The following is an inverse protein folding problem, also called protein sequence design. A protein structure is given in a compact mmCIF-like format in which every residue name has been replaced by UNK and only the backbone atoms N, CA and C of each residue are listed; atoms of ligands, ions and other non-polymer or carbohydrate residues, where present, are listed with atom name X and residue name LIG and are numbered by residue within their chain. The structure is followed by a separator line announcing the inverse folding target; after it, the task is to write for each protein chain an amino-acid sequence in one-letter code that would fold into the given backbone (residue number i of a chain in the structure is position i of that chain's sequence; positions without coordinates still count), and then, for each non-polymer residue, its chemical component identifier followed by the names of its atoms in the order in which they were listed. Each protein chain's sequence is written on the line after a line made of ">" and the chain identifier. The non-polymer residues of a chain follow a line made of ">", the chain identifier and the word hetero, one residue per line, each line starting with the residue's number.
data_IF_952528330117
#
_entry.id   IF_952528330117
#
_cell.length_a   1.000
_cell.length_b   1.000
_cell.length_c   1.000
_cell.angle_alpha   90.00
_cell.angle_beta   90.00
_cell.angle_gamma   90.00
#
_symmetry.space_group_name_H-M   'P 1'
#
loop_
_entity.id
_entity.type
_entity.pdbx_description
1 polymer ?
#
# COMPACT_ATOMS: atom_id res chain seq x y z
N UNK A 1 -39.36 49.27 6.20
CA UNK A 1 -38.13 49.01 6.75
C UNK A 1 -38.60 47.66 7.15
N UNK A 2 -39.33 47.03 7.69
CA UNK A 2 -39.67 45.61 7.78
C UNK A 2 -39.70 44.92 7.16
N UNK A 3 -39.71 44.86 5.41
CA UNK A 3 -40.15 43.83 4.27
C UNK A 3 -38.13 43.48 4.56
N UNK A 4 -37.22 44.54 4.31
CA UNK A 4 -36.03 44.52 4.30
C UNK A 4 -35.26 43.67 5.72
N UNK A 5 -35.82 43.47 6.56
CA UNK A 5 -35.86 42.63 7.90
C UNK A 5 -36.16 41.38 7.67
N UNK A 6 -37.37 41.01 7.25
CA UNK A 6 -38.11 39.91 7.03
C UNK A 6 -37.17 39.11 5.78
N UNK A 7 -36.75 39.90 4.95
CA UNK A 7 -35.97 39.37 4.00
C UNK A 7 -34.70 38.75 4.24
N UNK A 8 -34.40 39.83 5.04
CA UNK A 8 -32.67 38.75 5.35
C UNK A 8 -32.84 37.86 6.75
N UNK A 9 -33.48 37.40 7.49
CA UNK A 9 -34.02 36.60 8.06
C UNK A 9 -34.55 35.00 7.72
N UNK A 10 -35.12 35.65 6.44
CA UNK A 10 -35.13 34.27 5.66
C UNK A 10 -33.90 33.86 4.58
N UNK A 11 -33.04 34.51 4.72
CA UNK A 11 -31.60 34.42 3.68
C UNK A 11 -31.44 33.44 4.71
N UNK A 12 -30.71 34.50 6.06
CA UNK A 12 -29.46 33.82 6.92
C UNK A 12 -30.11 32.40 7.43
N UNK A 13 -31.83 32.26 7.81
CA UNK A 13 -32.25 31.10 7.86
C UNK A 13 -32.12 29.79 6.78
N UNK A 14 -32.18 30.52 5.29
CA UNK A 14 -31.75 29.30 4.32
C UNK A 14 -30.25 29.15 4.35
N UNK A 15 -29.36 29.75 4.23
CA UNK A 15 -27.87 29.54 4.58
C UNK A 15 -27.64 28.91 6.17
N UNK A 16 -28.14 28.93 7.29
CA UNK A 16 -28.15 28.51 8.13
C UNK A 16 -28.63 26.87 7.60
N UNK A 17 -29.46 26.66 6.62
CA UNK A 17 -29.55 25.48 6.47
C UNK A 17 -29.05 24.40 5.65
N UNK A 18 -28.69 25.12 4.92
CA UNK A 18 -27.39 25.06 3.64
C UNK A 18 -26.16 24.60 4.24
N UNK A 19 -25.87 25.32 5.30
CA UNK A 19 -24.32 24.64 5.89
C UNK A 19 -24.37 23.94 6.84
N UNK A 20 -25.75 23.62 7.53
CA UNK A 20 -25.82 22.41 8.38
C UNK A 20 -25.65 21.24 7.30
N UNK A 21 -26.37 21.17 6.56
CA UNK A 21 -26.39 20.10 5.57
C UNK A 21 -24.94 19.90 4.71
N UNK A 22 -24.49 20.48 4.47
CA UNK A 22 -22.91 21.19 4.28
C UNK A 22 -22.01 20.22 5.26
N UNK A 23 -22.23 20.12 6.19
CA UNK A 23 -21.34 20.28 7.68
C UNK A 23 -21.43 18.37 8.14
N UNK A 24 -23.38 17.80 8.19
CA UNK A 24 -23.31 17.04 7.94
C UNK A 24 -22.80 16.03 6.85
N UNK A 25 -23.05 16.60 5.94
CA UNK A 25 -22.20 15.64 4.38
C UNK A 25 -20.57 15.68 5.13
N UNK A 26 -19.81 16.73 5.31
CA UNK A 26 -18.69 16.44 5.75
C UNK A 26 -18.05 15.48 6.68
N UNK A 27 -18.95 15.38 7.63
CA UNK A 27 -18.94 14.78 8.99
C UNK A 27 -19.05 13.42 8.68
N UNK A 28 -19.74 12.74 7.91
CA UNK A 28 -19.86 11.76 7.15
C UNK A 28 -18.36 11.55 6.48
N UNK A 29 -18.35 12.41 5.45
CA UNK A 29 -17.17 11.67 4.18
C UNK A 29 -16.00 11.82 5.45
N UNK A 30 -15.61 12.83 6.56
CA UNK A 30 -14.34 12.89 7.78
C UNK A 30 -14.60 11.23 8.04
N UNK A 31 -15.88 10.56 8.53
CA UNK A 31 -15.72 9.41 9.46
C UNK A 31 -15.46 8.33 8.14
N UNK A 32 -15.90 8.01 7.08
CA UNK A 32 -15.81 7.33 5.69
C UNK A 32 -13.85 7.05 6.06
N UNK A 33 -13.45 8.32 5.59
CA UNK A 33 -12.26 8.41 5.22
C UNK A 33 -11.43 7.83 6.46
N UNK A 34 -11.70 7.87 7.90
CA UNK A 34 -11.00 7.72 8.58
C UNK A 34 -11.28 6.22 8.87
N UNK A 35 -12.65 5.83 8.73
CA UNK A 35 -12.42 4.02 9.11
C UNK A 35 -11.66 3.71 7.48
N UNK A 36 -11.92 4.12 6.80
CA UNK A 36 -10.70 3.41 5.44
C UNK A 36 -9.44 3.94 5.94
N UNK A 37 -8.77 4.80 5.84
CA UNK A 37 -7.71 5.10 6.75
C UNK A 37 -7.02 3.72 7.53
N UNK A 38 -7.86 4.09 9.16
CA UNK A 38 -7.58 2.77 10.31
C UNK A 38 -7.68 1.29 8.97
N UNK A 39 -8.33 1.10 8.40
CA UNK A 39 -8.29 -0.07 7.58
C UNK A 39 -6.88 -0.31 7.08
N UNK A 40 -6.66 0.20 6.00
CA UNK A 40 -5.16 0.92 5.23
C UNK A 40 -4.09 0.49 6.00
N UNK A 41 -4.12 1.22 7.54
CA UNK A 41 -2.99 1.30 8.51
C UNK A 41 -2.82 -0.34 9.55
N UNK A 42 -4.51 -1.19 9.50
CA UNK A 42 -3.94 -2.32 9.80
C UNK A 42 -4.09 -3.17 9.16
N UNK A 43 -4.07 -3.28 7.91
CA UNK A 43 -3.90 -4.46 6.63
C UNK A 43 -1.92 -3.93 6.77
N UNK A 44 -1.44 -2.82 6.18
CA UNK A 44 -0.05 -2.45 5.98
C UNK A 44 0.34 -2.85 7.75
N UNK A 45 0.19 -2.65 8.59
CA UNK A 45 0.58 -3.37 10.16
C UNK A 45 0.76 -4.81 9.78
N UNK A 46 -0.26 -5.67 9.68
CA UNK A 46 0.11 -7.10 9.60
C UNK A 46 0.44 -7.44 8.10
N UNK A 47 0.56 -6.92 7.40
CA UNK A 47 1.46 -6.77 5.74
C UNK A 47 3.10 -7.09 6.23
N UNK A 48 3.08 -5.93 7.05
CA UNK A 48 4.67 -5.94 7.71
C UNK A 48 5.09 -6.78 8.31
N UNK A 49 3.95 -7.17 9.25
CA UNK A 49 4.42 -8.28 10.79
C UNK A 49 4.41 -9.67 9.69
N UNK A 50 3.72 -10.13 8.71
CA UNK A 50 3.62 -11.55 8.32
C UNK A 50 5.27 -11.44 7.07
N UNK A 51 5.44 -10.14 6.85
CA UNK A 51 6.84 -10.34 6.19
C UNK A 51 7.93 -10.11 7.21
N UNK A 52 8.50 -9.34 7.79
CA UNK A 52 9.42 -9.30 8.68
C UNK A 52 9.90 -10.50 9.56
N UNK A 53 8.77 -11.00 10.44
CA UNK A 53 8.44 -11.89 11.08
C UNK A 53 8.88 -13.64 10.09
N UNK A 54 8.66 -13.50 8.93
CA UNK A 54 8.78 -14.81 8.00
C UNK A 54 10.66 -15.16 8.38
N UNK A 55 10.41 -16.73 8.39
CA UNK A 55 11.59 -17.25 8.54
C UNK A 55 12.25 -17.27 7.40
N UNK A 56 11.55 -17.80 5.99
CA UNK A 56 11.66 -17.63 4.78
C UNK A 56 11.86 -15.86 4.58
N UNK A 57 13.23 -16.25 3.50
CA UNK A 57 13.30 -14.83 2.49
C UNK A 57 12.41 -14.93 1.53
N UNK A 58 11.82 -13.23 1.68
CA UNK A 58 10.89 -13.05 1.69
C UNK A 58 11.33 -11.81 0.00
N UNK A 59 11.32 -11.61 -1.12
CA UNK A 59 11.70 -10.37 -1.94
C UNK A 59 10.49 -10.20 -2.67
N UNK A 60 11.35 -8.80 -3.37
CA UNK A 60 10.01 -8.67 -4.71
C UNK A 60 11.03 -7.89 -5.71
N UNK A 61 11.12 -8.30 -7.27
CA UNK A 61 11.85 -7.45 -8.01
C UNK A 61 10.92 -7.42 -8.88
N UNK A 62 11.15 -6.41 -9.56
CA UNK A 62 10.92 -5.71 -10.93
C UNK A 62 11.53 -7.12 -12.14
N UNK A 63 10.47 -6.92 -13.01
CA UNK A 63 10.77 -8.09 -14.65
C UNK A 63 12.04 -7.78 -14.77
N UNK A 64 13.02 -6.50 -15.22
CA UNK A 64 14.47 -6.26 -14.93
C UNK A 64 15.35 -6.31 -14.22
N UNK A 65 14.96 -7.34 -13.18
CA UNK A 65 15.64 -7.78 -11.83
C UNK A 65 15.93 -6.91 -10.51
N UNK A 66 15.38 -5.73 -10.80
CA UNK A 66 15.73 -5.22 -9.68
C UNK A 66 15.15 -5.30 -8.29
N UNK A 67 15.79 -5.73 -7.17
CA UNK A 67 15.23 -5.85 -5.94
C UNK A 67 14.09 -4.87 -5.42
N UNK A 68 13.42 -4.58 -5.00
CA UNK A 68 12.57 -3.61 -4.49
C UNK A 68 12.09 -4.14 -3.09
N UNK A 69 12.26 -4.87 -2.47
CA UNK A 69 11.75 -5.28 -1.31
C UNK A 69 12.42 -6.81 -0.76
N UNK A 70 13.12 -6.78 0.30
CA UNK A 70 13.61 -7.89 1.05
C UNK A 70 13.32 -7.52 2.62
N UNK A 71 13.21 -8.54 2.96
CA UNK A 71 12.47 -9.18 4.84
C UNK A 71 14.12 -9.24 5.06
N UNK A 72 13.55 -9.16 6.50
CA UNK A 72 15.19 -9.48 7.40
C UNK A 72 15.99 -10.50 6.93
N UNK A 73 14.76 -11.67 7.22
CA UNK A 73 15.35 -13.14 7.25
C UNK A 73 15.97 -13.86 5.75
N UNK A 74 15.90 -12.85 4.33
CA UNK A 74 16.70 -13.01 3.55
C UNK A 74 18.41 -12.30 3.70
N UNK A 75 18.19 -11.69 4.67
CA UNK A 75 19.61 -10.25 4.74
C UNK A 75 20.50 -11.09 5.93
N UNK A 76 19.95 -11.69 6.89
CA UNK A 76 20.53 -12.76 7.60
C UNK A 76 21.52 -13.31 7.38
N UNK A 77 21.73 -13.60 5.80
CA UNK A 77 22.76 -14.28 5.20
C UNK A 77 24.22 -13.57 5.54
N UNK A 78 25.45 -13.94 5.69
CA UNK A 78 26.41 -13.19 6.39
C UNK A 78 27.08 -12.14 5.10
N UNK A 79 26.71 -11.43 5.01
CA UNK A 79 27.32 -9.93 4.37
C UNK A 79 27.04 -8.54 4.52
N UNK A 80 25.25 -8.39 4.65
CA UNK A 80 24.61 -7.36 4.39
C UNK A 80 23.88 -6.99 6.11
N UNK A 81 23.63 -5.46 6.49
CA UNK A 81 23.45 -4.64 7.77
C UNK A 81 22.17 -4.58 7.66
N UNK A 82 21.62 -4.62 6.30
CA UNK A 82 19.91 -4.26 6.57
C UNK A 82 19.63 -4.56 5.17
N UNK A 83 17.72 -5.01 4.61
CA UNK A 83 17.32 -4.77 3.69
C UNK A 83 17.73 -3.55 2.84
N UNK A 84 17.56 -2.42 3.36
CA UNK A 84 17.96 -1.31 2.32
C UNK A 84 19.36 -1.24 2.14
N UNK A 85 20.33 -1.62 2.37
CA UNK A 85 21.92 -1.77 2.06
C UNK A 85 21.35 -3.03 0.83
N UNK A 86 21.15 -3.86 1.30
CA UNK A 86 20.94 -4.93 -0.02
C UNK A 86 20.11 -4.66 -0.86
N UNK A 87 19.49 -3.57 -1.15
CA UNK A 87 18.11 -2.99 -1.93
C UNK A 87 18.96 -2.17 -3.32
N UNK A 88 19.63 -1.20 -2.08
CA UNK A 88 20.81 -0.42 -2.61
C UNK A 88 22.03 -0.62 -3.36
N UNK A 89 22.92 -1.90 -2.69
CA UNK A 89 24.05 -2.20 -3.71
C UNK A 89 23.61 -2.98 -5.14
N UNK A 90 22.76 -2.86 -5.70
CA UNK A 90 22.36 -3.63 -6.64
C UNK A 90 22.44 -5.10 -6.60
N UNK A 91 22.05 -5.78 -5.71
CA UNK A 91 22.50 -7.80 -5.20
C UNK A 91 21.52 -7.97 -6.48
N UNK A 92 22.64 -9.14 -7.33
CA UNK A 92 22.44 -9.45 -8.24
C UNK A 92 20.80 -10.11 -7.86
N UNK A 93 19.96 -10.59 -8.47
CA UNK A 93 18.77 -11.28 -8.21
C UNK A 93 18.83 -12.66 -8.66
N UNK A 94 20.34 -12.73 -9.90
CA UNK A 94 20.53 -13.67 -10.22
C UNK A 94 21.14 -14.88 -8.56
N UNK A 95 21.84 -14.14 -8.16
CA UNK A 95 21.93 -14.86 -6.70
C UNK A 95 20.96 -15.25 -5.82
N UNK A 96 19.97 -15.14 -6.28
CA UNK A 96 18.94 -15.40 -5.01
C UNK A 96 18.08 -16.89 -5.39
N UNK A 97 18.77 -17.05 -7.02
CA UNK A 97 18.24 -18.62 -7.79
C UNK A 97 18.95 -19.34 -7.46
N UNK A 98 18.76 -20.34 -7.16
CA UNK A 98 20.34 -21.64 -7.19
C UNK A 98 20.22 -21.99 -8.50
N UNK A 99 19.36 -21.97 -9.80
CA UNK A 99 19.77 -22.09 -11.03
C UNK A 99 18.81 -20.77 -11.64
N UNK A 100 19.74 -19.86 -12.60
CA UNK A 100 19.56 -18.64 -12.93
C UNK A 100 18.60 -18.83 -14.15
N UNK A 101 18.17 -20.28 -14.69
CA UNK A 101 17.36 -20.30 -15.96
C UNK A 101 15.80 -20.24 -15.29
N UNK A 102 15.46 -20.78 -14.15
CA UNK A 102 14.21 -20.44 -12.92
C UNK A 102 13.56 -19.21 -13.04
N UNK A 103 14.85 -17.97 -13.31
CA UNK A 103 13.88 -16.92 -13.36
C UNK A 103 13.88 -16.14 -14.85
N UNK A 104 14.31 -16.71 -16.10
CA UNK A 104 14.08 -17.53 -16.82
C UNK A 104 12.96 -17.70 -17.80
N UNK A 105 12.25 -19.10 -16.93
CA UNK A 105 10.92 -19.63 -17.07
C UNK A 105 9.81 -18.72 -15.87
N UNK A 106 10.04 -18.68 -15.12
CA UNK A 106 9.06 -17.24 -14.42
C UNK A 106 8.71 -16.59 -15.13
N UNK A 107 9.59 -15.72 -15.67
CA UNK A 107 9.22 -14.41 -16.83
C UNK A 107 8.26 -14.93 -18.17
N UNK A 108 8.37 -15.88 -18.43
CA UNK A 108 7.99 -16.20 -19.43
C UNK A 108 6.74 -17.27 -19.26
N UNK A 109 6.50 -17.74 -17.91
CA UNK A 109 5.23 -18.25 -17.35
C UNK A 109 4.23 -16.80 -17.04
N UNK A 110 4.77 -15.98 -16.62
CA UNK A 110 4.30 -14.34 -16.49
C UNK A 110 2.83 -14.21 -17.85
N UNK A 111 2.58 -14.96 -18.54
CA UNK A 111 1.08 -14.53 -19.42
C UNK A 111 1.01 -13.07 -19.58
N UNK A 112 0.15 -12.92 -20.33
CA UNK A 112 0.16 -11.29 -20.30
C UNK A 112 -0.95 -10.46 -19.01
N UNK A 113 -1.16 -11.66 -18.51
CA UNK A 113 -2.10 -11.16 -17.45
C UNK A 113 -1.59 -10.74 -16.19
N UNK A 114 0.14 -10.93 -15.44
CA UNK A 114 0.56 -10.53 -14.89
C UNK A 114 0.80 -11.17 -13.71
N UNK A 115 0.37 -11.85 -13.46
CA UNK A 115 -0.17 -13.07 -12.15
C UNK A 115 0.23 -14.83 -12.59
N UNK A 116 1.24 -14.92 -11.66
CA UNK A 116 1.36 -16.72 -11.65
C UNK A 116 0.48 -16.96 -10.33
N UNK A 117 -0.34 -17.77 -10.67
CA UNK A 117 -1.24 -18.90 -9.60
C UNK A 117 -0.81 -20.42 -9.46
N UNK A 118 0.39 -20.29 -8.91
CA UNK A 118 0.90 -21.85 -8.64
C UNK A 118 1.27 -21.67 -7.27
N UNK A 119 1.08 -22.49 -6.17
CA UNK A 119 1.34 -22.97 -4.99
C UNK A 119 2.61 -23.60 -5.32
N UNK A 120 3.55 -23.78 -4.88
CA UNK A 120 4.61 -24.91 -4.87
C UNK A 120 4.30 -25.02 -3.36
N UNK A 121 4.29 -26.43 -3.60
CA UNK A 121 3.70 -27.73 -2.53
C UNK A 121 5.49 -27.80 -1.74
#
# INVERSE_FOLDING_TARGET
>A
MQNAHDTLEKEVRKRTQELKKVNEDLLFEIAERKLNEEALKESETKYRSIVENAIEGIFQTTLDGKCTMVNAALVDLPGYASPEEYISQKANIENLYVDSSRRTDLIRLLQPDGYLSETVQ
#
